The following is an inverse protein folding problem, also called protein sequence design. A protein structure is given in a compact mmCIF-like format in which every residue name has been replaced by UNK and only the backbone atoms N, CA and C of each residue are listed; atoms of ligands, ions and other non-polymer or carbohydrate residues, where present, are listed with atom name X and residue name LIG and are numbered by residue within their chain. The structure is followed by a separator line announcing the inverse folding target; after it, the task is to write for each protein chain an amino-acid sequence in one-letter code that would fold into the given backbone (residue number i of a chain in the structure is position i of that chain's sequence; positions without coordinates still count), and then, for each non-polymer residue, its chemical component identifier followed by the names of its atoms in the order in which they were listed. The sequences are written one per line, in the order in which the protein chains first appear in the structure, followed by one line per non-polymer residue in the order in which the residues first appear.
data_IF_576316498635
#
_entry.id   IF_576316498635
#
_cell.length_a   1.000
_cell.length_b   1.000
_cell.length_c   1.000
_cell.angle_alpha   90.00
_cell.angle_beta   90.00
_cell.angle_gamma   90.00
#
_symmetry.space_group_name_H-M   'P 1'
#
loop_
_entity.id
_entity.type
_entity.pdbx_description
1 polymer ?
#
# COMPACT_ATOMS: atom_id res chain seq x y z
N UNK A 1 7.26 16.03 3.39
CA UNK A 1 8.10 14.84 3.86
C UNK A 1 8.00 15.04 5.45
N UNK A 2 7.96 13.50 6.03
CA UNK A 2 7.64 13.84 7.68
C UNK A 2 9.06 14.09 8.23
N UNK A 3 9.23 14.86 9.01
CA UNK A 3 10.68 15.55 9.55
C UNK A 3 11.18 13.99 10.37
N UNK A 4 12.46 13.20 10.40
CA UNK A 4 12.38 11.96 10.37
C UNK A 4 13.38 12.34 11.54
N UNK A 5 13.00 12.11 12.66
CA UNK A 5 13.82 12.23 14.12
C UNK A 5 15.35 11.59 14.23
N UNK A 6 16.19 12.29 14.90
CA UNK A 6 17.31 11.45 15.05
C UNK A 6 17.02 10.70 16.49
N UNK A 7 17.90 9.52 16.06
CA UNK A 7 17.09 8.38 16.82
C UNK A 7 18.04 8.15 17.82
N UNK A 8 19.35 8.99 17.96
CA UNK A 8 19.96 9.50 19.59
C UNK A 8 19.40 10.00 20.29
N UNK A 9 18.61 11.44 19.88
CA UNK A 9 17.81 12.57 20.47
C UNK A 9 16.78 11.85 21.33
N UNK A 10 15.84 10.88 20.28
CA UNK A 10 14.81 10.84 21.15
C UNK A 10 14.54 9.20 20.46
N UNK A 11 15.15 8.13 21.27
CA UNK A 11 15.56 6.79 20.82
C UNK A 11 14.14 6.18 21.47
N UNK A 12 12.70 6.45 22.04
CA UNK A 12 11.48 5.80 21.99
C UNK A 12 10.95 6.23 21.31
N UNK A 13 10.84 6.92 20.46
CA UNK A 13 10.23 7.19 18.98
C UNK A 13 10.50 5.69 18.11
N UNK A 14 11.12 5.18 18.24
CA UNK A 14 11.54 4.04 17.11
C UNK A 14 11.30 3.07 17.96
N UNK A 15 11.03 2.57 18.84
CA UNK A 15 10.07 1.62 19.80
C UNK A 15 9.03 1.04 19.10
N UNK A 16 8.14 1.71 19.12
CA UNK A 16 6.88 1.54 18.56
C UNK A 16 6.22 2.12 16.89
N UNK A 17 5.06 2.17 15.94
CA UNK A 17 4.62 2.35 15.27
C UNK A 17 2.75 2.51 15.78
N UNK A 18 2.84 3.25 14.99
CA UNK A 18 0.84 3.53 14.89
C UNK A 18 0.22 3.62 13.43
N UNK A 19 -0.67 3.22 13.78
CA UNK A 19 -1.67 3.08 12.16
C UNK A 19 -3.02 3.51 12.56
N UNK A 20 -3.67 4.47 11.67
CA UNK A 20 -4.36 5.29 12.14
C UNK A 20 -4.46 5.84 13.52
N UNK A 21 -3.48 6.19 14.16
CA UNK A 21 -3.60 6.58 15.50
C UNK A 21 -3.20 5.67 16.63
N UNK A 22 -3.85 4.05 16.34
CA UNK A 22 -3.59 3.28 16.89
C UNK A 22 -1.84 2.50 17.33
N UNK A 23 -1.51 2.58 18.42
CA UNK A 23 -0.14 2.27 18.71
C UNK A 23 0.38 0.74 18.75
N UNK A 24 1.00 0.47 18.47
CA UNK A 24 1.76 -0.63 18.62
C UNK A 24 2.05 -1.15 20.03
N UNK A 25 1.19 -2.12 20.31
CA UNK A 25 1.74 -2.70 21.79
C UNK A 25 2.87 -2.95 22.20
N UNK A 26 3.72 -2.85 22.84
CA UNK A 26 5.08 -3.56 23.65
C UNK A 26 6.10 -2.91 23.05
N UNK A 27 7.21 -3.82 22.25
CA UNK A 27 8.64 -3.31 21.89
C UNK A 27 8.05 -3.71 20.25
N UNK A 28 7.85 -2.61 19.48
CA UNK A 28 7.91 -3.14 18.10
C UNK A 28 9.36 -3.16 17.16
N UNK A 29 10.08 -4.33 16.72
CA UNK A 29 10.95 -4.21 15.38
C UNK A 29 10.76 -4.45 14.64
N UNK A 30 11.55 -3.78 13.52
CA UNK A 30 11.60 -3.72 12.00
C UNK A 30 12.32 -5.15 12.05
N UNK A 31 11.37 -5.86 11.52
CA UNK A 31 11.88 -7.69 10.72
C UNK A 31 12.53 -7.45 9.43
N UNK A 32 11.62 -6.83 8.45
CA UNK A 32 12.28 -6.95 6.89
C UNK A 32 11.18 -6.06 6.53
N UNK A 33 11.66 -5.93 5.51
CA UNK A 33 11.05 -5.06 4.18
C UNK A 33 11.42 -3.24 4.73
N UNK A 34 10.56 -2.81 4.24
CA UNK A 34 10.81 -0.68 4.58
C UNK A 34 11.57 -0.51 3.69
N UNK A 35 12.01 -0.90 2.68
CA UNK A 35 12.83 -0.50 1.87
C UNK A 35 12.34 -0.60 0.42
N UNK A 36 12.39 0.72 -0.39
CA UNK A 36 12.14 1.46 -1.69
C UNK A 36 12.57 -0.21 -2.81
N UNK A 37 12.32 -0.58 -3.88
CA UNK A 37 12.44 -1.35 -4.39
C UNK A 37 12.27 -0.58 -6.11
N UNK A 38 13.09 -0.50 -6.98
CA UNK A 38 12.74 0.29 -7.87
C UNK A 38 12.97 -0.94 -9.14
N UNK A 39 11.91 -0.95 -10.02
CA UNK A 39 11.79 -2.61 -11.37
C UNK A 39 12.30 -2.10 -12.24
N UNK A 40 13.67 -3.07 -12.38
CA UNK A 40 14.42 -2.53 -13.91
C UNK A 40 14.06 -3.59 -14.56
N UNK A 41 13.75 -3.68 -15.78
CA UNK A 41 13.43 -4.47 -16.83
C UNK A 41 14.94 -4.79 -17.69
N UNK A 42 15.70 -5.37 -18.46
CA UNK A 42 16.72 -6.19 -19.34
C UNK A 42 15.86 -5.77 -20.55
N UNK A 43 15.37 -5.27 -21.59
CA UNK A 43 15.45 -5.56 -22.92
C UNK A 43 16.84 -5.26 -24.10
N UNK A 44 16.83 -6.78 -24.55
CA UNK A 44 18.02 -7.01 -25.92
C UNK A 44 17.21 -6.53 -26.60
N UNK A 45 17.55 -5.87 -28.01
CA UNK A 45 17.21 -5.82 -29.57
C UNK A 45 18.06 -6.51 -30.03
N UNK A 46 17.17 -7.66 -31.14
CA UNK A 46 17.86 -8.40 -31.80
C UNK A 46 18.96 -7.56 -33.16
N UNK A 47 19.10 -5.90 -32.92
CA UNK A 47 19.91 -6.07 -33.98
C UNK A 47 20.56 -4.86 -33.20
N UNK A 48 20.81 -5.00 -32.02
CA UNK A 48 21.80 -4.35 -31.42
C UNK A 48 22.32 -4.90 -30.41
N UNK A 49 24.01 -5.16 -30.27
CA UNK A 49 24.79 -5.67 -29.30
C UNK A 49 24.78 -5.00 -27.60
N UNK A 50 23.99 -5.66 -26.92
CA UNK A 50 24.30 -5.00 -25.47
C UNK A 50 22.32 -5.17 -24.83
N UNK A 51 22.44 -5.42 -24.01
CA UNK A 51 21.27 -5.01 -23.40
C UNK A 51 20.86 -3.56 -22.76
N UNK A 52 19.64 -2.55 -22.94
CA UNK A 52 19.11 -1.78 -22.36
C UNK A 52 18.39 -1.86 -20.75
N UNK A 53 18.40 -0.78 -19.78
CA UNK A 53 17.86 -1.04 -18.67
C UNK A 53 16.52 0.19 -18.51
N UNK A 54 15.07 -0.64 -18.52
CA UNK A 54 14.02 -0.10 -18.60
C UNK A 54 13.48 0.21 -17.20
N UNK A 55 13.42 1.30 -16.71
CA UNK A 55 12.42 1.33 -15.26
C UNK A 55 11.15 1.36 -15.79
N UNK A 56 10.46 0.31 -14.77
CA UNK A 56 8.95 0.23 -14.96
C UNK A 56 8.66 0.42 -13.91
N UNK A 57 8.95 1.00 -12.96
CA UNK A 57 8.16 1.55 -11.78
C UNK A 57 8.88 1.27 -10.28
N UNK A 58 7.76 1.31 -9.33
CA UNK A 58 8.53 1.15 -7.83
C UNK A 58 7.50 -0.34 -7.84
N UNK A 59 8.55 -1.27 -6.97
CA UNK A 59 7.41 -2.24 -6.57
C UNK A 59 6.26 -1.32 -5.11
N UNK A 60 5.47 -2.36 -4.78
CA UNK A 60 5.17 -2.12 -3.35
C UNK A 60 5.68 -2.58 -2.56
N UNK A 61 6.12 -1.99 -1.44
CA UNK A 61 7.10 -2.44 -0.26
C UNK A 61 6.22 -3.11 0.69
N UNK A 62 6.59 -3.97 1.20
CA UNK A 62 6.19 -4.84 2.67
C UNK A 62 6.69 -4.36 3.60
N UNK A 63 5.99 -4.45 4.48
CA UNK A 63 7.06 -3.69 5.94
C UNK A 63 6.66 -4.94 7.79
N UNK A 64 7.63 -5.88 7.68
CA UNK A 64 6.89 -6.59 8.55
C UNK A 64 7.78 -6.04 9.96
N UNK A 65 6.67 -6.53 11.11
CA UNK A 65 7.37 -5.98 12.56
C UNK A 65 7.13 -7.29 13.19
N UNK A 66 8.28 -7.18 14.04
CA UNK A 66 7.71 -8.57 15.32
C UNK A 66 7.61 -7.03 16.65
N UNK A 67 6.54 -7.48 16.93
CA UNK A 67 6.01 -7.11 18.40
C UNK A 67 6.49 -8.00 19.41
N UNK A 68 7.04 -7.35 20.19
CA UNK A 68 7.61 -8.29 21.87
C UNK A 68 6.97 -7.65 22.81
N UNK A 69 6.27 -8.70 23.23
CA UNK A 69 5.22 -8.47 24.86
C UNK A 69 5.90 -9.36 25.91
N UNK A 70 5.82 -8.57 27.67
CA UNK A 70 6.29 -9.25 28.26
C UNK A 70 5.34 -8.40 29.62
N UNK A 71 4.72 -7.87 29.57
CA UNK A 71 3.70 -7.32 30.58
C UNK A 71 2.04 -7.79 30.94
N UNK A 72 1.68 -8.24 31.48
CA UNK A 72 -0.01 -8.06 31.18
C UNK A 72 -0.75 -7.12 30.84
N UNK A 73 -0.18 -6.00 30.76
CA UNK A 73 -0.81 -4.33 30.11
C UNK A 73 -0.62 -4.82 28.46
N UNK A 74 0.59 -5.30 28.27
CA UNK A 74 1.48 -5.81 26.60
C UNK A 74 -0.03 -6.48 26.38
N UNK A 75 -0.28 -7.57 26.70
CA UNK A 75 -1.16 -8.71 25.88
C UNK A 75 -2.82 -8.12 26.25
N UNK A 76 -3.19 -7.33 26.99
CA UNK A 76 -4.50 -7.04 26.94
C UNK A 76 -4.51 -5.80 25.80
N UNK A 77 -3.49 -4.65 25.55
CA UNK A 77 -3.29 -3.54 24.28
C UNK A 77 -3.20 -4.34 22.65
N UNK A 78 -2.53 -5.94 22.96
CA UNK A 78 -2.39 -6.52 21.84
C UNK A 78 -3.77 -7.40 21.48
N UNK A 79 -4.86 -7.37 22.56
CA UNK A 79 -5.84 -8.05 21.85
C UNK A 79 -6.66 -6.93 21.38
N UNK A 80 -7.11 -6.30 21.91
CA UNK A 80 -7.58 -4.53 21.43
C UNK A 80 -6.81 -4.24 19.75
N UNK A 81 -5.51 -4.43 20.19
CA UNK A 81 -5.23 -4.34 18.41
C UNK A 81 -5.31 -5.05 17.41
N UNK A 82 -4.96 -6.24 17.30
CA UNK A 82 -5.35 -7.27 16.49
C UNK A 82 -6.34 -7.48 16.56
N UNK A 83 -7.65 -7.49 17.23
CA UNK A 83 -9.10 -7.01 16.82
C UNK A 83 -9.14 -6.29 16.08
N UNK A 84 -8.83 -5.01 16.08
CA UNK A 84 -8.22 -3.77 15.10
C UNK A 84 -8.23 -4.34 13.77
N UNK A 85 -6.94 -5.00 13.58
CA UNK A 85 -6.64 -5.46 12.73
C UNK A 85 -7.26 -6.26 11.68
N UNK A 86 -7.91 -7.53 12.73
CA UNK A 86 -8.44 -8.10 11.74
C UNK A 86 -9.36 -7.58 11.14
N UNK A 87 -10.57 -7.01 11.79
CA UNK A 87 -11.10 -6.15 11.18
C UNK A 87 -11.55 -5.63 10.13
N UNK A 88 -9.89 -4.62 10.00
CA UNK A 88 -9.87 -4.36 8.78
C UNK A 88 -9.30 -5.11 7.89
N UNK A 89 -8.67 -6.24 8.21
CA UNK A 89 -8.81 -7.25 7.13
C UNK A 89 -9.75 -7.61 6.44
N UNK A 90 -10.75 -7.83 7.28
CA UNK A 90 -11.64 -8.64 6.39
C UNK A 90 -12.68 -7.80 5.72
N UNK A 91 -12.47 -6.33 6.03
CA UNK A 91 -13.49 -5.39 4.83
C UNK A 91 -13.25 -5.90 3.57
N UNK A 92 -14.02 -5.59 2.58
CA UNK A 92 -13.89 -5.73 0.92
C UNK A 92 -14.29 -4.28 0.29
N UNK A 93 -13.61 -3.37 -0.28
CA UNK A 93 -12.31 -3.80 -0.08
C UNK A 93 -11.28 -3.60 1.60
N UNK A 94 -10.18 -4.50 1.85
CA UNK A 94 -9.65 -4.17 2.90
C UNK A 94 -9.36 -2.92 3.23
N UNK A 95 -9.44 -2.76 4.66
CA UNK A 95 -9.35 -1.30 5.25
C UNK A 95 -7.79 -0.95 5.15
N UNK A 96 -7.45 0.61 4.16
CA UNK A 96 -6.15 1.28 4.58
C UNK A 96 -5.78 2.23 5.85
N UNK A 97 -5.01 1.92 6.31
CA UNK A 97 -3.97 2.05 7.36
C UNK A 97 -3.32 3.34 6.81
N UNK A 98 -3.13 4.78 7.51
CA UNK A 98 -2.44 5.66 7.23
C UNK A 98 -0.99 4.80 8.60
N UNK A 99 -0.34 4.32 7.75
CA UNK A 99 1.14 4.14 9.32
C UNK A 99 1.71 5.23 9.29
N UNK A 100 2.73 5.51 10.58
CA UNK A 100 3.57 6.39 10.86
C UNK A 100 4.38 5.28 11.93
N UNK A 101 5.50 5.29 10.96
CA UNK A 101 7.00 5.07 11.84
C UNK A 101 8.07 5.54 11.27
N UNK A 102 8.91 6.04 12.59
CA UNK A 102 10.23 6.95 12.00
C UNK A 102 11.12 6.24 11.64
N UNK A 103 11.11 5.32 11.61
CA UNK A 103 12.36 3.74 11.06
C UNK A 103 11.91 3.85 9.19
N UNK A 104 10.73 3.80 8.88
CA UNK A 104 10.43 3.46 7.63
C UNK A 104 10.22 4.85 6.83
N UNK A 105 9.74 6.26 7.69
CA UNK A 105 9.63 7.16 6.86
C UNK A 105 10.10 7.90 5.97
N UNK A 106 11.49 8.12 6.04
CA UNK A 106 12.06 8.37 4.63
C UNK A 106 11.93 7.27 3.06
N UNK A 107 11.04 6.55 3.58
CA UNK A 107 10.70 5.67 2.23
C UNK A 107 9.22 5.80 1.98
N UNK A 108 8.11 6.63 2.14
CA UNK A 108 7.32 7.47 2.06
C UNK A 108 6.56 6.61 2.00
N UNK A 109 6.27 5.50 2.95
CA UNK A 109 5.06 4.46 3.04
C UNK A 109 4.49 4.75 4.07
N UNK A 110 3.39 5.62 3.30
CA UNK A 110 2.48 5.88 4.23
C UNK A 110 1.01 5.54 4.87
N UNK A 111 0.67 4.82 4.00
CA UNK A 111 -0.27 3.84 3.24
C UNK A 111 -0.44 2.11 3.49
N UNK A 112 -0.74 1.35 4.37
CA UNK A 112 -0.81 -0.15 4.38
C UNK A 112 -1.98 -0.13 4.09
N UNK A 113 -1.97 -1.74 3.99
CA UNK A 113 -2.94 -2.94 4.32
C UNK A 113 -2.41 -3.91 5.23
N UNK A 114 -3.45 -4.50 5.85
CA UNK A 114 -2.93 -5.66 6.46
C UNK A 114 -2.49 -6.79 6.07
N UNK A 115 -1.30 -7.90 6.10
CA UNK A 115 -1.12 -8.54 5.08
C UNK A 115 -1.31 -9.98 5.84
N UNK A 116 -0.12 -9.75 7.11
CA UNK A 116 -0.27 -11.17 7.82
C UNK A 116 -0.52 -10.42 9.33
N UNK A 117 -0.87 -11.57 10.05
CA UNK A 117 -0.91 -11.71 11.76
C UNK A 117 -0.42 -12.84 12.17
N UNK A 118 1.27 -13.22 12.48
CA UNK A 118 1.31 -14.36 12.67
C UNK A 118 1.23 -14.91 13.81
N UNK A 119 1.57 -15.94 14.44
CA UNK A 119 1.13 -17.27 15.31
C UNK A 119 2.20 -16.39 16.58
N UNK A 120 1.98 -16.60 18.11
CA UNK A 120 2.54 -15.93 18.83
C UNK A 120 4.02 -17.52 19.35
N UNK A 121 5.14 -16.27 19.39
CA UNK A 121 6.32 -16.87 19.71
C UNK A 121 7.38 -16.53 20.88
N UNK A 122 7.33 -17.71 21.36
CA UNK A 122 8.33 -17.12 23.23
C UNK A 122 9.66 -16.86 22.34
N UNK A 123 10.16 -15.84 23.24
CA UNK A 123 11.37 -15.33 22.90
C UNK A 123 12.27 -15.51 24.09
N UNK A 124 11.95 -15.36 25.05
CA UNK A 124 12.14 -16.22 26.50
C UNK A 124 11.41 -16.34 27.18
N UNK A 125 11.80 -16.45 28.62
CA UNK A 125 10.89 -17.30 29.82
C UNK A 125 9.92 -16.21 30.18
N UNK A 126 9.38 -15.05 29.84
CA UNK A 126 8.60 -14.08 30.67
C UNK A 126 8.56 -13.13 29.06
N UNK A 127 9.06 -13.51 27.91
CA UNK A 127 8.56 -12.67 26.73
C UNK A 127 7.93 -13.19 25.58
N UNK A 128 7.14 -12.96 24.96
CA UNK A 128 6.57 -12.88 23.66
C UNK A 128 6.81 -12.36 22.62
N UNK A 129 6.46 -13.09 21.29
CA UNK A 129 6.64 -12.13 20.41
C UNK A 129 5.30 -12.25 18.77
N UNK A 130 5.03 -11.38 18.17
CA UNK A 130 3.69 -11.70 17.28
C UNK A 130 4.49 -10.83 16.28
N UNK A 131 4.62 -11.05 14.94
CA UNK A 131 4.54 -10.81 13.95
C UNK A 131 3.47 -10.19 13.31
N UNK A 132 3.39 -9.39 12.16
CA UNK A 132 2.77 -8.68 11.54
C UNK A 132 3.15 -7.77 9.90
N UNK A 133 3.02 -8.15 9.49
CA UNK A 133 3.13 -7.57 8.19
C UNK A 133 1.85 -6.57 7.51
N UNK A 134 2.77 -5.52 6.91
CA UNK A 134 1.79 -4.51 6.59
C UNK A 134 2.89 -4.86 4.81
N UNK A 135 1.35 -4.41 4.11
CA UNK A 135 1.74 -4.51 2.63
C UNK A 135 1.24 -2.96 2.10
N UNK A 136 2.20 -2.19 1.47
CA UNK A 136 2.00 -0.99 0.85
C UNK A 136 1.07 -0.55 -0.42
N UNK A 137 0.04 0.22 0.47
CA UNK A 137 -0.77 0.44 -0.66
C UNK A 137 -0.73 1.64 -1.10
N UNK A 138 -0.26 2.25 -2.05
CA UNK A 138 -0.10 2.63 -3.26
C UNK A 138 -1.72 3.03 -3.86
N UNK A 139 -2.47 4.40 -3.68
CA UNK A 139 -3.49 4.57 -4.62
C UNK A 139 -2.50 5.20 -6.03
N UNK A 140 -3.15 4.15 -6.78
CA UNK A 140 -2.82 4.22 -8.79
C UNK A 140 -3.04 5.49 -9.09
N UNK A 141 -1.81 6.36 -8.98
CA UNK A 141 -2.37 7.46 -10.21
C UNK A 141 -2.87 6.99 -11.21
N UNK A 142 -3.94 7.27 -12.33
CA UNK A 142 -4.21 6.51 -13.61
C UNK A 142 -2.86 7.20 -14.57
N UNK A 143 -2.42 6.51 -15.16
CA UNK A 143 -1.24 7.03 -16.07
C UNK A 143 -2.02 7.69 -17.46
N UNK A 144 -2.11 9.25 -17.53
CA UNK A 144 -2.71 9.51 -18.59
C UNK A 144 -3.41 10.96 -18.21
N UNK A 145 -3.59 11.15 -17.08
CA UNK A 145 -4.30 12.41 -16.66
C UNK A 145 -5.28 12.43 -17.20
N UNK A 146 -6.16 14.20 -16.88
CA UNK A 146 -7.24 13.63 -18.20
C UNK A 146 -7.63 13.43 -19.30
N UNK A 147 -8.58 13.09 -20.07
CA UNK A 147 -8.08 12.89 -21.80
C UNK A 147 -7.66 14.19 -22.08
N UNK A 148 -6.71 14.72 -22.37
CA UNK A 148 -6.41 15.57 -23.01
C UNK A 148 -7.49 16.10 -24.34
N UNK A 149 -7.71 17.79 -24.50
CA UNK A 149 -8.42 18.08 -25.91
C UNK A 149 -7.59 17.69 -26.78
N UNK A 150 -8.59 16.97 -28.00
CA UNK A 150 -8.26 16.63 -29.40
C UNK A 150 -7.13 17.99 -29.71
N UNK A 151 -6.36 17.61 -30.71
CA UNK A 151 -4.85 18.46 -30.75
C UNK A 151 -5.30 19.03 -32.30
N UNK A 152 -5.83 17.73 -32.61
CA UNK A 152 -6.06 17.48 -34.43
C UNK A 152 -7.44 17.27 -34.91
N UNK A 153 -7.89 18.01 -35.99
CA UNK A 153 -9.20 17.78 -36.37
C UNK A 153 -9.61 15.99 -36.93
N UNK A 154 -8.77 15.23 -36.59
CA UNK A 154 -9.06 13.66 -37.34
C UNK A 154 -9.41 12.91 -35.36
N UNK A 155 -8.73 13.88 -34.55
CA UNK A 155 -9.00 13.79 -33.34
C UNK A 155 -10.23 13.52 -32.81
N UNK A 156 -10.81 15.30 -33.28
CA UNK A 156 -11.80 15.99 -32.68
C UNK A 156 -12.96 15.07 -33.71
N UNK A 157 -12.51 14.50 -34.61
CA UNK A 157 -13.92 13.48 -35.35
C UNK A 157 -14.19 12.15 -34.86
N UNK A 158 -12.88 11.45 -33.95
CA UNK A 158 -13.00 10.22 -33.08
C UNK A 158 -13.89 10.71 -31.98
N UNK A 159 -13.59 12.05 -31.33
CA UNK A 159 -14.55 12.14 -30.22
C UNK A 159 -16.02 12.57 -30.80
N UNK A 160 -16.19 12.81 -31.48
CA UNK A 160 -17.35 13.08 -31.96
C UNK A 160 -17.91 12.23 -32.55
N UNK A 161 -17.45 11.38 -33.22
CA UNK A 161 -18.43 9.81 -33.51
C UNK A 161 -18.53 8.75 -32.04
N UNK A 162 -17.56 8.71 -31.32
CA UNK A 162 -17.72 7.88 -30.06
C UNK A 162 -18.96 8.57 -29.27
N UNK A 163 -19.22 9.76 -29.83
CA UNK A 163 -20.73 10.98 -28.46
C UNK A 163 -21.81 9.86 -29.46
N UNK A 164 -21.99 10.25 -30.55
CA UNK A 164 -22.70 9.93 -31.37
C UNK A 164 -22.97 8.52 -31.26
N UNK A 165 -22.23 7.56 -31.33
CA UNK A 165 -22.17 5.94 -31.27
C UNK A 165 -22.92 5.44 -29.55
N UNK A 166 -22.30 6.53 -28.67
CA UNK A 166 -22.53 6.37 -27.34
C UNK A 166 -24.26 6.80 -27.22
N UNK A 167 -24.39 7.72 -27.88
CA UNK A 167 -25.79 8.15 -27.69
C UNK A 167 -26.82 7.30 -28.51
N UNK A 168 -26.67 6.58 -29.80
CA UNK A 168 -27.19 5.33 -30.46
C UNK A 168 -26.95 4.18 -29.63
N UNK A 169 -26.26 3.92 -28.42
CA UNK A 169 -26.35 2.66 -27.87
C UNK A 169 -27.24 2.95 -26.85
N UNK A 170 -27.94 3.71 -25.98
CA UNK A 170 -28.27 4.10 -25.04
C UNK A 170 -30.12 4.07 -25.78
N UNK A 171 -30.21 4.95 -26.84
CA UNK A 171 -30.97 4.59 -27.65
C UNK A 171 -31.69 3.21 -27.93
N UNK A 172 -31.29 2.41 -28.30
CA UNK A 172 -31.40 1.05 -28.60
C UNK A 172 -31.41 0.30 -27.64
N UNK A 173 -30.54 0.62 -26.33
CA UNK A 173 -31.02 -0.10 -25.24
C UNK A 173 -32.24 0.35 -24.27
N UNK A 174 -32.65 1.37 -24.53
CA UNK A 174 -34.41 2.04 -24.32
C UNK A 174 -35.29 0.91 -24.98
N UNK A 175 -35.22 1.39 -26.64
CA UNK A 175 -36.10 0.62 -27.15
C UNK A 175 -36.13 -0.61 -26.81
N UNK A 176 -34.76 -1.52 -27.15
CA UNK A 176 -34.90 -2.84 -25.92
C UNK A 176 -35.55 -3.01 -25.35
N UNK A 177 -35.69 -2.34 -24.13
CA UNK A 177 -36.12 -1.78 -23.20
C UNK A 177 -37.93 -1.87 -23.22
N UNK A 178 -37.95 -1.33 -23.90
CA UNK A 178 -39.74 -0.63 -24.07
C UNK A 178 -40.35 -2.06 -24.91
N UNK A 179 -39.52 -2.79 -25.69
CA UNK A 179 -40.19 -3.96 -25.93
C UNK A 179 -39.99 -5.21 -25.51
N UNK A 180 -39.70 -5.72 -24.29
CA UNK A 180 -40.25 -6.53 -23.33
C UNK A 180 -41.32 -6.65 -22.36
#
# INVERSE_FOLDING_TARGET
MADVQNPLDTPDAFNFFTVDGLRSPGLALLTSGGNREDEFVHQQSPMLAGAYTVFRGQKNSSVTYQIQLWTTEHFEAWKAFVEALKAGRKKRPPKVWRLADQRVAHNDILTVSVGNIGAQMKIGPTKFAYEVTFIENRKRKPWGGPAKPPKNKWEERVVRQEAENNALREQLAAAKKAAE
#
